data_IF_310075073570
#
_entry.id   IF_310075073570
#
_cell.length_a   1.000
_cell.length_b   1.000
_cell.length_c   1.000
_cell.angle_alpha   90.00
_cell.angle_beta   90.00
_cell.angle_gamma   90.00
#
_symmetry.space_group_name_H-M   'P 1'
#
loop_
_entity.id
_entity.type
_entity.pdbx_description
1 polymer ?
#
# COMPACT_ATOMS: atom_id res chain seq x y z
N UNK A 1 28.05 -32.13 5.53
CA UNK A 1 27.36 -32.14 3.53
C UNK A 1 25.77 -31.72 4.24
N UNK A 2 25.62 -31.10 4.35
CA UNK A 2 24.52 -29.93 4.60
C UNK A 2 23.46 -29.36 3.16
N UNK A 3 22.91 -29.93 2.59
CA UNK A 3 22.38 -29.32 1.42
C UNK A 3 21.39 -28.08 1.87
N UNK A 4 21.29 -27.32 1.81
CA UNK A 4 20.48 -26.10 2.24
C UNK A 4 19.81 -25.43 0.85
N UNK A 5 18.02 -26.13 0.81
CA UNK A 5 17.52 -26.35 -0.06
C UNK A 5 16.58 -24.60 0.63
N UNK A 6 17.87 -23.53 -0.24
CA UNK A 6 16.85 -22.69 -0.48
C UNK A 6 15.41 -22.43 -0.86
N UNK A 7 14.45 -23.29 -1.06
CA UNK A 7 13.23 -23.37 -1.81
C UNK A 7 13.01 -22.29 -1.28
N UNK A 8 13.07 -21.17 -2.23
CA UNK A 8 12.06 -19.84 -2.95
C UNK A 8 10.98 -19.90 -3.86
N UNK A 9 9.83 -20.42 -2.95
CA UNK A 9 8.54 -21.10 -3.40
C UNK A 9 8.14 -19.44 -3.82
N UNK A 10 8.46 -19.27 -4.87
CA UNK A 10 7.96 -17.85 -5.79
C UNK A 10 6.84 -18.34 -6.33
N UNK A 11 5.96 -18.59 -6.03
CA UNK A 11 3.95 -18.60 -6.55
C UNK A 11 4.15 -18.07 -7.84
N UNK A 12 4.03 -18.82 -8.84
CA UNK A 12 3.95 -18.37 -9.90
C UNK A 12 2.81 -17.28 -10.23
N UNK A 13 2.76 -16.17 -9.37
CA UNK A 13 1.58 -14.87 -10.07
C UNK A 13 2.44 -14.19 -11.09
N UNK A 14 3.30 -15.04 -11.54
CA UNK A 14 4.12 -14.79 -13.11
C UNK A 14 2.95 -15.06 -14.24
N UNK A 15 1.82 -15.17 -14.27
CA UNK A 15 0.77 -14.17 -14.99
C UNK A 15 -0.57 -13.87 -14.24
N UNK A 16 -0.28 -12.75 -13.86
CA UNK A 16 -1.12 -11.46 -14.44
C UNK A 16 -1.16 -11.56 -16.05
N UNK A 17 -2.36 -11.58 -16.67
CA UNK A 17 -2.26 -11.50 -17.61
C UNK A 17 -1.93 -10.41 -18.64
N UNK A 18 -0.38 -9.99 -18.96
CA UNK A 18 -0.15 -8.62 -19.55
C UNK A 18 -1.58 -8.41 -20.12
N UNK A 19 -1.66 -6.68 -19.63
CA UNK A 19 -3.35 -5.84 -20.77
C UNK A 19 -4.52 -6.36 -19.57
N UNK A 20 -4.12 -7.04 -17.82
CA UNK A 20 -5.15 -7.10 -17.00
C UNK A 20 -5.76 -5.22 -16.62
N UNK A 21 -4.62 -4.66 -16.35
CA UNK A 21 -5.12 -3.05 -16.17
C UNK A 21 -5.01 -2.02 -16.88
N UNK A 22 -4.66 -2.68 -18.59
CA UNK A 22 -3.94 -1.85 -19.21
C UNK A 22 -5.25 -0.85 -19.55
N UNK A 23 -5.19 0.93 -19.17
CA UNK A 23 -5.88 1.68 -20.03
C UNK A 23 -6.24 2.32 -18.73
N UNK A 24 -5.72 1.74 -17.36
CA UNK A 24 -5.87 2.47 -16.03
C UNK A 24 -4.51 3.05 -15.60
N UNK A 25 -4.95 3.98 -15.03
CA UNK A 25 -4.41 4.75 -14.16
C UNK A 25 -3.80 4.37 -12.63
N UNK A 26 -3.21 4.41 -12.47
CA UNK A 26 -2.98 4.11 -11.20
C UNK A 26 -2.16 4.64 -10.35
N UNK A 27 -2.50 5.17 -8.94
CA UNK A 27 -1.70 6.05 -7.71
C UNK A 27 -1.31 4.96 -6.73
N UNK A 28 -0.08 5.44 -6.67
CA UNK A 28 0.58 4.51 -5.20
C UNK A 28 1.34 5.30 -4.48
N UNK A 29 0.58 5.39 -2.99
CA UNK A 29 2.04 6.21 -2.09
C UNK A 29 3.00 5.05 -1.08
N UNK A 30 3.76 5.65 -0.75
CA UNK A 30 4.53 4.66 -0.19
C UNK A 30 5.41 3.67 -1.09
N UNK A 31 5.40 4.17 -2.42
CA UNK A 31 6.00 3.38 -3.50
C UNK A 31 7.45 3.71 -3.49
N UNK A 32 8.12 4.10 -2.94
CA UNK A 32 10.00 4.13 -2.88
C UNK A 32 10.75 3.20 -2.16
N UNK A 33 10.01 2.11 -1.58
CA UNK A 33 10.33 0.38 -1.10
C UNK A 33 8.46 -0.37 -0.83
N UNK A 34 9.11 -1.87 -0.46
CA UNK A 34 8.42 -2.51 0.13
C UNK A 34 6.98 -3.14 -0.90
N UNK A 35 5.93 -3.34 0.26
CA UNK A 35 4.61 -3.42 -0.51
C UNK A 35 4.05 -2.18 -1.68
N UNK A 36 4.59 -1.07 -1.66
CA UNK A 36 4.36 -0.20 -2.16
C UNK A 36 5.06 0.08 -3.36
N UNK A 37 6.49 -0.36 -3.74
CA UNK A 37 7.33 -0.63 -5.28
C UNK A 37 6.87 -2.08 -5.84
N UNK A 38 6.68 -3.13 -4.77
CA UNK A 38 6.08 -4.22 -5.40
C UNK A 38 4.83 -4.10 -6.12
N UNK A 39 3.65 -3.54 -5.36
CA UNK A 39 2.65 -3.09 -6.32
C UNK A 39 2.73 -2.27 -7.41
N UNK A 40 3.97 -1.50 -7.48
CA UNK A 40 4.22 -0.46 -8.82
C UNK A 40 4.58 -1.89 -9.97
N UNK A 41 5.25 -2.18 -9.54
CA UNK A 41 6.15 -3.44 -10.56
C UNK A 41 4.88 -4.37 -10.84
N UNK A 42 3.89 -4.88 -10.17
CA UNK A 42 2.54 -5.69 -10.36
C UNK A 42 1.56 -4.79 -11.35
N UNK A 43 1.36 -3.68 -11.12
CA UNK A 43 0.79 -2.80 -11.64
C UNK A 43 0.86 -2.24 -13.51
N UNK A 44 2.13 -2.29 -13.29
CA UNK A 44 3.12 -1.88 -14.88
C UNK A 44 3.17 -3.29 -15.32
N UNK A 45 3.20 -4.20 -15.10
CA UNK A 45 3.65 -5.72 -15.70
C UNK A 45 2.05 -5.90 -16.55
N UNK A 46 0.86 -5.34 -15.65
CA UNK A 46 -0.44 -5.43 -15.83
C UNK A 46 -0.61 -4.73 -16.98
N UNK A 47 0.04 -3.80 -17.33
CA UNK A 47 -0.12 -2.58 -18.62
C UNK A 47 -0.67 -1.51 -17.90
N UNK A 48 -0.56 -1.22 -16.56
CA UNK A 48 -1.39 0.31 -16.00
C UNK A 48 -0.16 1.10 -16.48
N UNK A 49 -0.78 2.59 -16.56
CA UNK A 49 0.15 3.46 -16.54
C UNK A 49 0.18 3.85 -14.69
N UNK A 50 1.20 4.50 -14.15
CA UNK A 50 1.59 4.19 -12.40
C UNK A 50 2.55 5.61 -11.89
N UNK A 51 1.72 6.35 -11.21
CA UNK A 51 2.03 7.26 -10.69
C UNK A 51 2.85 6.88 -9.19
N UNK A 52 4.18 6.80 -8.76
CA UNK A 52 4.74 6.62 -7.96
C UNK A 52 4.77 7.50 -6.69
N UNK A 53 4.52 7.63 -5.68
CA UNK A 53 4.74 8.73 -4.62
C UNK A 53 5.07 8.12 -3.75
N UNK A 54 6.10 9.10 -2.67
CA UNK A 54 6.91 9.37 -1.39
C UNK A 54 7.97 10.39 -1.19
N UNK A 55 8.61 9.92 -0.46
CA UNK A 55 9.28 11.20 0.38
C UNK A 55 10.77 11.27 -0.50
N UNK A 56 11.01 9.64 -0.85
CA UNK A 56 12.64 9.51 -1.77
C UNK A 56 12.50 9.63 -3.18
N UNK A 57 13.33 10.58 -3.36
CA UNK A 57 12.72 10.48 -4.89
C UNK A 57 14.00 10.13 -5.94
N UNK A 58 14.96 10.02 -5.25
CA UNK A 58 16.41 8.82 -5.75
C UNK A 58 15.15 7.39 -6.07
N UNK A 59 15.38 6.87 -5.24
CA UNK A 59 14.36 5.69 -5.29
C UNK A 59 13.02 5.92 -6.19
N UNK A 60 12.44 6.31 -5.99
CA UNK A 60 11.43 6.88 -6.97
C UNK A 60 11.87 6.82 -8.46
N UNK A 61 12.69 7.85 -8.74
CA UNK A 61 13.22 8.07 -10.13
C UNK A 61 13.87 6.36 -10.43
N UNK A 62 14.80 5.89 -9.60
CA UNK A 62 15.18 4.18 -10.10
C UNK A 62 13.86 3.05 -10.28
N UNK A 63 13.22 3.15 -9.58
CA UNK A 63 12.49 2.72 -9.55
C UNK A 63 11.34 3.06 -11.03
N UNK A 64 11.01 3.85 -11.42
CA UNK A 64 10.53 4.82 -12.55
C UNK A 64 11.15 3.89 -13.99
N UNK A 65 12.13 3.94 -14.12
CA UNK A 65 13.31 3.57 -15.04
C UNK A 65 13.48 2.09 -14.83
N UNK A 66 13.39 1.65 -13.99
CA UNK A 66 13.10 0.34 -14.32
C UNK A 66 11.93 -0.33 -14.64
N UNK A 67 11.18 0.31 -14.08
CA UNK A 67 9.50 0.12 -14.29
C UNK A 67 9.49 0.20 -16.27
N UNK A 68 9.90 1.54 -16.73
CA UNK A 68 9.73 1.33 -17.79
C UNK A 68 10.13 0.99 -18.58
N UNK A 69 12.03 0.50 -17.95
CA UNK A 69 12.77 -0.63 -19.26
C UNK A 69 12.12 -1.79 -19.04
N UNK A 70 11.56 -2.41 -18.13
CA UNK A 70 11.25 -3.96 -17.92
C UNK A 70 9.85 -3.83 -18.94
N UNK A 71 8.77 -3.25 -18.39
CA UNK A 71 7.74 -3.39 -18.95
C UNK A 71 6.88 -1.93 -20.42
N UNK A 72 7.63 -1.24 -20.28
CA UNK A 72 7.15 -0.11 -21.28
C UNK A 72 6.39 0.44 -20.40
N UNK A 73 6.04 0.91 -19.63
CA UNK A 73 4.88 1.45 -18.47
C UNK A 73 5.11 2.92 -18.75
N UNK A 74 4.14 3.50 -18.93
CA UNK A 74 3.91 4.90 -18.84
C UNK A 74 3.82 5.10 -17.01
N UNK A 75 5.06 6.18 -16.29
CA UNK A 75 5.37 5.55 -15.14
C UNK A 75 5.69 6.99 -14.45
N UNK A 76 4.98 7.99 -13.95
CA UNK A 76 5.37 9.22 -12.82
C UNK A 76 5.87 9.19 -11.79
N UNK A 77 7.30 9.57 -10.88
CA UNK A 77 7.79 9.37 -9.44
C UNK A 77 7.56 10.92 -9.25
N UNK A 78 6.86 11.29 -7.93
CA UNK A 78 6.53 12.19 -7.67
C UNK A 78 6.97 12.30 -5.84
N UNK A 79 8.19 12.96 -6.03
CA UNK A 79 8.38 13.41 -4.64
C UNK A 79 7.69 14.11 -3.67
N UNK A 80 6.87 13.85 -2.91
CA UNK A 80 5.78 14.16 -1.91
C UNK A 80 5.60 13.08 -0.32
N UNK A 81 5.53 14.15 0.42
CA UNK A 81 4.72 13.50 1.92
C UNK A 81 2.83 13.62 1.97
N UNK A 82 2.99 12.51 1.98
CA UNK A 82 1.47 12.36 1.99
C UNK A 82 0.74 13.32 3.45
N UNK A 83 1.63 13.68 4.77
CA UNK A 83 1.00 14.14 5.46
C UNK A 83 1.22 15.81 4.93
N UNK A 84 1.47 16.21 4.11
CA UNK A 84 1.32 17.83 3.30
C UNK A 84 0.18 17.85 1.91
N UNK A 85 -0.89 18.08 2.67
CA UNK A 85 -2.24 18.03 1.79
C UNK A 85 -1.81 19.38 1.00
N UNK A 86 -1.22 20.44 0.98
CA UNK A 86 -0.85 21.12 -0.40
C UNK A 86 0.07 20.37 -1.13
N UNK A 87 1.15 19.82 -0.84
CA UNK A 87 1.83 18.81 -1.38
C UNK A 87 1.16 17.80 -2.52
N UNK A 88 0.29 17.02 -1.73
CA UNK A 88 -0.22 15.94 -2.32
C UNK A 88 -1.60 16.44 -3.67
N UNK A 89 -2.06 17.97 -3.57
CA UNK A 89 -3.22 18.39 -4.18
C UNK A 89 -2.08 18.92 -5.12
N UNK A 90 -0.86 19.32 -5.18
CA UNK A 90 -0.18 19.52 -6.51
C UNK A 90 0.15 18.42 -7.19
N UNK A 91 0.63 17.55 -6.21
CA UNK A 91 0.90 16.11 -7.08
C UNK A 91 -0.20 14.95 -8.16
N UNK A 92 -1.50 15.44 -7.25
CA UNK A 92 -2.33 15.30 -7.88
C UNK A 92 -2.54 16.04 -9.35
N UNK A 93 -2.60 17.70 -9.37
CA UNK A 93 -2.74 18.32 -10.72
C UNK A 93 -1.61 17.87 -11.60
N UNK A 94 -0.49 17.59 -11.15
CA UNK A 94 0.61 16.95 -11.92
C UNK A 94 0.60 15.02 -12.64
N UNK A 95 -0.17 14.38 -11.96
CA UNK A 95 -0.84 13.36 -12.33
C UNK A 95 -1.49 13.35 -13.50
N UNK A 96 -3.04 14.24 -12.99
CA UNK A 96 -3.57 14.75 -14.13
C UNK A 96 -3.23 14.95 -15.37
N UNK A 97 -1.86 15.96 -15.13
CA UNK A 97 -1.47 16.43 -16.79
C UNK A 97 -0.82 15.87 -17.48
N UNK A 98 -0.40 14.50 -16.69
CA UNK A 98 1.25 13.43 -17.45
C UNK A 98 0.26 12.26 -17.60
N UNK A 99 -0.43 11.82 -16.48
CA UNK A 99 -1.04 10.34 -17.07
C UNK A 99 -2.42 10.11 -17.22
N UNK A 100 -2.67 11.70 -17.29
CA UNK A 100 -4.76 11.68 -17.05
C UNK A 100 -5.61 11.27 -15.54
N UNK A 101 -6.80 10.89 -15.96
CA UNK A 101 -7.11 11.39 -13.99
C UNK A 101 -6.96 9.73 -13.54
N UNK A 102 -6.39 9.47 -12.16
CA UNK A 102 -6.39 7.73 -12.01
C UNK A 102 -7.84 7.36 -11.83
N UNK A 103 -7.97 5.97 -11.90
CA UNK A 103 -9.10 5.63 -11.52
C UNK A 103 -8.60 4.71 -11.17
N UNK A 104 -7.56 4.16 -10.37
CA UNK A 104 -6.92 3.10 -9.26
C UNK A 104 -5.95 4.14 -8.12
N UNK A 105 -6.56 3.52 -6.88
CA UNK A 105 -5.80 5.02 -5.96
C UNK A 105 -4.98 3.58 -4.85
N UNK A 106 -3.84 3.67 -4.66
CA UNK A 106 -3.36 2.72 -3.40
C UNK A 106 -3.01 3.44 -2.28
N UNK A 107 -3.37 3.82 -1.26
CA UNK A 107 -3.01 4.32 -0.19
C UNK A 107 -2.15 3.33 0.57
N UNK A 108 -1.17 3.32 0.15
CA UNK A 108 -0.08 2.48 1.03
C UNK A 108 1.01 3.24 2.12
N UNK A 109 1.02 4.22 1.61
CA UNK A 109 2.08 5.08 2.84
C UNK A 109 1.43 4.90 4.33
N UNK A 110 3.12 4.20 5.04
CA UNK A 110 2.34 4.70 6.39
C UNK A 110 4.04 4.31 7.04
N UNK A 111 3.98 4.25 8.30
CA UNK A 111 5.31 3.93 9.36
C UNK A 111 4.91 3.42 10.53
N UNK A 112 5.78 2.54 10.89
CA UNK A 112 5.19 1.96 12.32
C UNK A 112 6.77 1.89 13.18
N UNK A 113 6.19 2.76 14.23
CA UNK A 113 7.09 2.86 15.34
C UNK A 113 6.35 2.54 17.09
N UNK A 114 6.86 1.54 16.98
CA UNK A 114 6.79 0.63 18.53
C UNK A 114 7.90 0.84 19.74
N UNK A 115 7.17 0.52 20.74
CA UNK A 115 7.75 1.10 22.15
C UNK A 115 6.72 0.83 23.18
N UNK A 116 7.52 0.39 24.14
CA UNK A 116 6.78 0.10 25.36
C UNK A 116 5.79 1.49 25.51
N UNK A 117 4.78 1.15 26.40
CA UNK A 117 3.80 2.90 26.16
C UNK A 117 4.59 3.89 27.19
N UNK A 118 5.54 3.62 28.53
CA UNK A 118 5.96 4.67 29.47
C UNK A 118 7.35 4.68 28.87
N UNK A 119 7.69 4.31 27.61
CA UNK A 119 9.39 4.51 27.07
C UNK A 119 8.88 5.40 26.17
N UNK A 120 8.06 5.33 25.31
CA UNK A 120 7.76 5.75 23.94
C UNK A 120 7.79 6.98 24.05
N UNK A 121 8.52 7.70 22.51
CA UNK A 121 8.61 9.42 22.39
C UNK A 121 6.93 9.41 21.80
N UNK A 122 6.83 10.55 21.84
CA UNK A 122 5.58 10.63 21.60
C UNK A 122 5.62 11.37 20.20
N UNK A 123 6.69 12.02 19.62
CA UNK A 123 6.95 12.52 18.57
C UNK A 123 6.29 11.47 17.50
N UNK A 124 7.23 9.97 17.95
CA UNK A 124 6.85 9.25 17.05
C UNK A 124 5.27 8.78 16.63
N UNK A 125 4.73 8.99 17.82
CA UNK A 125 3.27 8.69 17.76
C UNK A 125 2.56 9.95 17.16
N UNK A 126 2.81 10.87 16.67
CA UNK A 126 2.61 12.13 15.95
C UNK A 126 2.47 11.81 14.24
N UNK A 127 3.80 11.15 14.45
CA UNK A 127 4.48 10.50 12.61
C UNK A 127 3.76 9.50 12.60
N UNK A 128 2.91 8.69 13.10
CA UNK A 128 2.19 7.75 12.94
C UNK A 128 1.05 8.21 12.81
N UNK A 129 0.38 9.04 13.30
CA UNK A 129 -0.95 9.97 12.85
C UNK A 129 -0.95 10.98 11.59
N UNK A 130 0.23 11.40 11.46
CA UNK A 130 -0.04 12.34 10.55
C UNK A 130 0.28 11.40 9.56
N UNK A 131 0.88 10.18 9.28
CA UNK A 131 1.29 9.54 7.89
C UNK A 131 0.23 8.46 8.00
N UNK A 132 -0.29 7.81 9.07
CA UNK A 132 -1.07 6.98 8.86
C UNK A 132 -2.53 7.08 9.25
N UNK A 133 -2.92 8.26 9.41
CA UNK A 133 -4.39 8.50 9.91
C UNK A 133 -5.00 10.03 9.09
N UNK A 134 -3.30 10.73 9.04
CA UNK A 134 -4.03 11.78 8.40
C UNK A 134 -3.48 11.61 6.73
N UNK A 135 -2.41 11.20 6.38
CA UNK A 135 -2.05 10.71 5.29
C UNK A 135 -3.07 10.03 4.01
N UNK A 136 -3.34 8.81 4.53
CA UNK A 136 -3.92 8.11 3.83
C UNK A 136 -5.25 8.67 3.69
N UNK A 137 -6.29 9.05 4.18
CA UNK A 137 -7.58 9.69 4.05
C UNK A 137 -7.20 10.83 3.18
N UNK A 138 -6.04 11.72 3.04
CA UNK A 138 -6.09 12.50 2.28
C UNK A 138 -5.97 11.93 1.07
N UNK A 139 -4.60 11.31 1.04
CA UNK A 139 -4.97 10.61 -0.08
C UNK A 139 -5.90 10.04 -1.17
N UNK A 140 -7.21 9.56 -0.75
CA UNK A 140 -8.52 9.34 -0.65
C UNK A 140 -8.79 10.29 -1.35
N UNK A 141 -8.74 11.36 -0.21
CA UNK A 141 -9.53 12.42 -0.83
C UNK A 141 -9.43 13.30 -1.61
N UNK A 142 -7.92 13.42 -2.23
CA UNK A 142 -7.16 14.42 -3.23
C UNK A 142 -7.56 13.89 -4.53
N UNK A 143 -7.92 12.25 -4.61
CA UNK A 143 -8.48 11.34 -5.83
C UNK A 143 -9.87 11.22 -6.07
N UNK A 144 -10.79 11.29 -4.71
CA UNK A 144 -12.08 10.42 -4.87
C UNK A 144 -13.01 11.23 -6.30
N UNK A 145 -12.85 12.88 -6.67
CA UNK A 145 -13.37 13.88 -7.80
C UNK A 145 -12.89 12.63 -9.39
N UNK A 146 -12.24 12.15 -9.48
CA UNK A 146 -11.08 11.23 -10.57
C UNK A 146 -11.95 10.00 -10.44
N UNK A 147 -12.04 9.43 -9.14
CA UNK A 147 -13.08 8.03 -9.20
C UNK A 147 -13.97 7.81 -9.19
N UNK A 148 -14.68 8.70 -9.07
CA UNK A 148 -16.16 8.86 -9.38
C UNK A 148 -16.63 9.36 -10.99
N UNK A 149 -15.82 10.12 -11.36
CA UNK A 149 -15.86 10.54 -12.77
C UNK A 149 -15.59 9.63 -14.10
N UNK A 150 -14.48 8.64 -13.26
CA UNK A 150 -14.39 7.25 -13.87
C UNK A 150 -15.54 5.90 -13.17
N UNK A 151 -16.09 6.14 -12.54
CA UNK A 151 -17.47 5.24 -11.95
C UNK A 151 -18.42 5.83 -13.16
N UNK A 152 -18.74 6.91 -13.17
CA UNK A 152 -19.72 7.47 -13.99
C UNK A 152 -20.21 7.70 -15.00
N UNK A 153 -18.48 7.12 -15.84
CA UNK A 153 -18.03 6.70 -16.89
C UNK A 153 -18.25 5.24 -17.19
N UNK A 154 -18.75 4.77 -16.21
CA UNK A 154 -18.86 3.03 -16.43
C UNK A 154 -17.58 2.62 -16.61
N UNK A 155 -16.01 3.21 -16.30
CA UNK A 155 -14.95 2.71 -15.83
C UNK A 155 -15.00 1.81 -14.47
N UNK A 156 -14.02 0.94 -14.38
CA UNK A 156 -13.85 0.37 -12.67
C UNK A 156 -13.22 1.48 -12.03
N UNK A 157 -13.57 1.59 -10.98
CA UNK A 157 -12.59 2.76 -9.83
C UNK A 157 -12.55 2.27 -8.43
N UNK A 158 -11.22 2.23 -8.50
CA UNK A 158 -10.68 1.29 -6.78
C UNK A 158 -10.30 2.42 -5.93
N UNK A 159 -10.10 2.56 -4.77
CA UNK A 159 -9.25 3.03 -3.36
C UNK A 159 -9.00 1.63 -2.87
N UNK A 160 -7.83 1.30 -2.79
CA UNK A 160 -7.75 0.25 -1.73
C UNK A 160 -6.73 1.00 -1.08
N UNK A 161 -7.17 0.90 0.41
CA UNK A 161 -6.47 1.31 1.77
C UNK A 161 -5.18 0.29 2.12
N UNK A 162 -3.92 -0.09 2.52
CA UNK A 162 -3.35 -0.52 3.46
C UNK A 162 -3.33 -0.48 5.03
N UNK A 163 -4.63 -1.56 5.61
CA UNK A 163 -4.18 -2.06 7.05
C UNK A 163 -3.37 -2.53 7.66
N UNK A 164 -3.52 -3.24 8.60
CA UNK A 164 -2.78 -4.05 8.76
C UNK A 164 -3.65 -5.50 9.66
N UNK A 165 -2.96 -6.52 10.20
CA UNK A 165 -3.57 -7.26 11.27
C UNK A 165 -3.53 -6.81 12.33
N UNK A 166 -2.37 -5.50 12.81
CA UNK A 166 -2.31 -5.28 13.97
C UNK A 166 -3.41 -3.95 14.64
N UNK A 167 -4.76 -4.27 13.43
CA UNK A 167 -5.87 -3.48 13.57
C UNK A 167 -6.89 -4.51 15.07
N UNK A 168 -6.64 -5.78 14.88
CA UNK A 168 -7.54 -6.43 15.52
C UNK A 168 -6.30 -7.86 16.06
N UNK A 169 -5.12 -7.78 15.75
CA UNK A 169 -4.18 -8.51 16.55
C UNK A 169 -3.43 -7.56 17.36
N UNK A 170 -3.25 -8.17 18.90
CA UNK A 170 -3.19 -6.75 19.98
C UNK A 170 -1.19 -7.07 20.11
N UNK A 171 -0.37 -6.41 19.52
CA UNK A 171 1.28 -6.34 20.25
C UNK A 171 1.03 -5.54 21.36
N UNK A 172 1.77 -5.26 22.17
CA UNK A 172 1.48 -5.19 23.66
C UNK A 172 2.90 -3.51 23.14
N UNK A 173 3.83 -3.82 22.42
CA UNK A 173 5.03 -2.12 22.30
C UNK A 173 4.26 -1.38 21.24
N UNK A 174 3.09 -1.75 20.52
CA UNK A 174 3.00 -1.23 19.22
C UNK A 174 1.17 -0.38 19.40
N UNK A 175 0.75 0.08 20.84
CA UNK A 175 -0.44 1.08 20.56
C UNK A 175 -1.15 1.64 19.78
N UNK A 176 -0.52 2.58 20.09
CA UNK A 176 -0.61 3.68 18.91
C UNK A 176 -0.50 3.47 17.46
N UNK A 177 0.31 2.46 17.14
CA UNK A 177 0.13 2.00 15.41
C UNK A 177 -1.23 0.66 15.29
N UNK A 178 -1.24 -0.10 16.49
CA UNK A 178 -2.39 -0.63 16.25
C UNK A 178 -3.74 0.56 16.44
N UNK A 179 -3.81 1.00 17.01
CA UNK A 179 -5.31 2.36 17.14
C UNK A 179 -4.89 3.14 15.39
N UNK A 180 -3.73 3.09 15.15
CA UNK A 180 -4.18 3.59 13.88
C UNK A 180 -4.84 2.98 12.60
N UNK A 181 -4.27 1.60 12.56
CA UNK A 181 -4.63 0.70 11.68
C UNK A 181 -5.75 -0.08 12.13
N UNK A 182 -6.39 0.15 13.50
CA UNK A 182 -7.96 0.38 13.68
C UNK A 182 -8.86 1.36 13.06
N UNK A 183 -8.14 2.21 13.21
CA UNK A 183 -8.92 3.78 12.28
C UNK A 183 -8.78 3.83 11.13
N UNK A 184 -8.04 3.14 10.45
CA UNK A 184 -7.81 2.82 8.77
C UNK A 184 -8.98 1.79 8.65
N UNK A 185 -9.06 0.29 8.92
CA UNK A 185 -10.36 -0.23 8.90
C UNK A 185 -11.56 -0.22 8.97
N UNK A 186 -11.95 0.97 10.04
CA UNK A 186 -13.64 1.31 10.47
C UNK A 186 -13.73 2.50 9.05
N UNK A 187 -12.55 3.37 8.83
CA UNK A 187 -12.59 4.40 8.07
C UNK A 187 -13.01 3.76 6.49
N UNK A 188 -12.24 2.73 6.16
CA UNK A 188 -12.49 1.83 5.17
C UNK A 188 -13.61 1.78 4.98
N UNK A 189 -14.54 0.62 6.10
CA UNK A 189 -15.95 0.70 6.05
C UNK A 189 -16.95 1.53 6.15
N UNK A 190 -16.97 2.86 6.72
CA UNK A 190 -17.66 3.71 6.19
C UNK A 190 -17.28 4.34 4.59
N UNK A 191 -16.36 4.14 4.16
CA UNK A 191 -16.11 4.81 3.02
C UNK A 191 -17.03 4.18 1.58
N UNK A 192 -16.37 2.56 2.21
CA UNK A 192 -17.33 1.81 1.25
C UNK A 192 -18.78 2.03 1.46
N UNK A 193 -19.01 1.45 2.15
CA UNK A 193 -20.85 2.45 2.48
C UNK A 193 -21.33 3.33 1.79
N UNK A 194 -20.25 4.71 1.64
CA UNK A 194 -20.82 5.86 1.08
C UNK A 194 -20.42 5.84 -0.15
N UNK A 195 -19.39 4.99 -0.81
CA UNK A 195 -18.90 5.52 -2.38
C UNK A 195 -19.04 4.08 -3.25
N UNK A 196 -19.56 3.22 -2.46
CA UNK A 196 -20.19 1.43 -3.12
C UNK A 196 -21.25 1.99 -3.95
N UNK A 197 -21.88 2.75 -3.50
CA UNK A 197 -23.66 3.14 -4.57
C UNK A 197 -23.52 4.08 -5.39
N UNK A 198 -22.44 4.44 -5.36
CA UNK A 198 -21.84 5.51 -6.22
C UNK A 198 -20.65 5.38 -7.34
N UNK A 199 -20.34 3.30 -7.41
CA UNK A 199 -19.73 2.92 -8.16
C UNK A 199 -18.14 2.68 -7.75
N UNK A 200 -17.93 2.95 -6.73
CA UNK A 200 -16.15 2.86 -6.08
C UNK A 200 -15.98 1.84 -5.57
N UNK A 201 -14.96 0.41 -5.76
CA UNK A 201 -15.05 -0.14 -4.65
C UNK A 201 -14.02 0.19 -3.85
N UNK A 202 -14.42 0.31 -2.84
CA UNK A 202 -13.29 1.00 -1.54
C UNK A 202 -12.85 -0.41 -0.57
N UNK A 203 -11.37 -0.83 -0.56
CA UNK A 203 -10.97 -2.65 -0.22
C UNK A 203 -10.20 -1.92 1.08
N UNK A 204 -9.67 -2.58 2.27
CA UNK A 204 -8.81 -2.46 2.71
C UNK A 204 -8.01 -4.15 2.11
N UNK A 205 -6.62 -4.06 2.50
CA UNK A 205 -5.70 -5.03 2.48
C UNK A 205 -5.27 -5.26 3.65
N UNK A 206 -4.73 -6.24 4.56
CA UNK A 206 -4.88 -6.19 6.08
C UNK A 206 -3.38 -7.31 6.01
N UNK A 207 -1.79 -6.63 5.54
CA UNK A 207 -0.83 -8.05 5.90
C UNK A 207 -0.45 -7.82 7.53
N UNK A 208 -0.05 -9.17 7.57
CA UNK A 208 0.91 -9.29 8.55
C UNK A 208 2.48 -9.54 8.66
N UNK A 209 3.54 -9.66 9.24
CA UNK A 209 4.55 -9.99 9.17
C UNK A 209 5.10 -9.77 7.54
N UNK A 210 5.07 -9.40 6.65
CA UNK A 210 5.68 -8.73 5.30
C UNK A 210 6.99 -8.15 5.57
N UNK A 211 8.04 -8.98 4.98
CA UNK A 211 9.57 -8.50 4.57
C UNK A 211 9.29 -7.31 4.20
N UNK A 212 9.48 -6.01 5.01
CA UNK A 212 9.66 -4.75 4.49
C UNK A 212 10.68 -3.95 5.24
N UNK A 213 10.85 -2.59 4.48
CA UNK A 213 11.49 -1.77 5.57
C UNK A 213 10.78 -0.88 6.65
N UNK A 214 9.64 -1.25 6.81
CA UNK A 214 8.89 -1.07 7.89
C UNK A 214 9.09 -1.76 9.62
N UNK A 215 9.09 -0.49 10.05
CA UNK A 215 9.91 -0.71 11.69
C UNK A 215 11.28 -0.09 11.57
N UNK A 216 12.04 -0.24 10.55
CA UNK A 216 13.97 0.27 10.73
C UNK A 216 14.02 1.13 11.55
N UNK A 217 12.94 1.98 11.63
CA UNK A 217 13.02 3.33 12.13
C UNK A 217 12.54 3.72 13.23
N UNK A 218 12.32 2.65 14.09
CA UNK A 218 11.83 2.65 15.20
C UNK A 218 12.88 3.20 16.12
N UNK A 219 13.28 4.21 16.97
CA UNK A 219 13.92 4.37 18.33
C UNK A 219 14.63 3.73 18.94
N UNK A 220 13.19 3.04 19.85
CA UNK A 220 12.93 1.95 20.61
C UNK A 220 13.57 0.60 20.45
N UNK A 221 15.12 0.49 20.76
CA UNK A 221 16.07 -0.39 20.16
C UNK A 221 15.52 -2.32 20.43
N UNK A 222 14.91 -2.08 21.80
CA UNK A 222 14.22 -3.69 22.15
C UNK A 222 13.36 -4.00 21.43
N UNK A 223 12.71 -3.14 21.08
CA UNK A 223 11.21 -3.60 20.45
C UNK A 223 11.58 -3.50 19.31
N UNK A 224 12.64 -2.48 17.91
CA UNK A 224 13.14 -3.51 16.76
C UNK A 224 13.91 -5.00 16.70
N UNK A 225 14.90 -4.54 17.81
CA UNK A 225 15.10 -6.20 18.13
C UNK A 225 14.41 -7.16 17.94
N UNK A 226 13.25 -7.02 19.11
CA UNK A 226 12.28 -7.92 19.24
C UNK A 226 11.70 -8.25 18.03
N UNK A 227 11.31 -7.15 16.88
CA UNK A 227 10.10 -7.00 16.06
C UNK A 227 11.11 -8.17 14.64
N UNK A 228 12.65 -8.09 14.43
CA UNK A 228 13.67 -8.81 13.67
C UNK A 228 13.64 -10.66 14.31
N UNK A 229 13.53 -10.26 15.79
CA UNK A 229 13.89 -11.94 16.25
C UNK A 229 12.06 -12.22 15.61
N UNK A 230 10.99 -11.42 16.10
CA UNK A 230 9.91 -12.39 15.95
C UNK A 230 9.37 -12.74 14.24
N UNK A 231 10.56 -11.81 13.09
CA UNK A 231 10.39 -12.25 11.76
C UNK A 231 11.47 -13.06 11.73
N UNK A 232 12.19 -13.86 12.36
CA UNK A 232 13.20 -15.13 12.36
C UNK A 232 12.52 -16.20 12.53
N UNK A 233 11.47 -16.12 13.36
CA UNK A 233 10.51 -16.96 14.42
C UNK A 233 10.07 -17.56 13.39
N UNK A 234 9.52 -17.06 12.26
CA UNK A 234 8.14 -17.42 11.41
C UNK A 234 8.58 -17.35 10.32
N UNK A 235 7.78 -18.35 9.51
CA UNK A 235 7.98 -17.83 7.77
C UNK A 235 7.36 -16.71 7.45
N UNK A 236 7.92 -15.96 7.10
CA UNK A 236 7.29 -14.41 6.71
C UNK A 236 6.66 -14.46 4.79
N UNK A 237 5.51 -13.71 5.02
CA UNK A 237 5.20 -13.31 3.43
C UNK A 237 6.21 -11.99 3.18
N UNK A 238 6.53 -11.78 1.85
CA UNK A 238 7.12 -10.81 0.92
C UNK A 238 6.37 -9.77 0.51
N UNK A 239 6.73 -8.81 0.34
CA UNK A 239 6.34 -7.28 -0.07
C UNK A 239 5.32 -7.77 -1.55
N UNK A 240 5.79 -8.66 -2.34
CA UNK A 240 5.34 -9.41 -4.02
C UNK A 240 4.14 -10.18 -3.34
N UNK A 241 4.02 -11.03 -1.84
CA UNK A 241 2.88 -12.13 -2.05
C UNK A 241 1.62 -10.93 -1.53
N UNK A 242 2.07 -9.65 -1.06
CA UNK A 242 0.93 -8.80 -0.02
C UNK A 242 0.52 -8.01 -2.09
N UNK A 243 1.90 -7.61 -2.57
CA UNK A 243 1.28 -6.92 -4.00
C UNK A 243 0.51 -7.89 -5.44
N UNK A 244 1.07 -9.35 -4.86
CA UNK A 244 -0.33 -10.47 -5.98
C UNK A 244 -1.59 -10.14 -5.30
N UNK A 245 -1.83 -10.06 -4.09
CA UNK A 245 -2.69 -9.96 -3.21
C UNK A 245 -3.76 -8.91 -3.84
N UNK A 246 -2.98 -7.64 -3.62
CA UNK A 246 -3.39 -6.03 -3.99
C UNK A 246 -3.60 -6.35 -5.20
N UNK A 247 -3.35 -6.54 -6.35
CA UNK A 247 -3.65 -7.03 -7.73
C UNK A 247 -4.66 -8.15 -8.36
N UNK A 248 -4.15 -8.94 -7.56
CA UNK A 248 -5.69 -10.14 -7.13
C UNK A 248 -7.04 -8.96 -7.53
N UNK A 249 -7.47 -8.24 -5.94
CA UNK A 249 -8.64 -7.74 -5.66
C UNK A 249 -9.10 -6.64 -6.60
N UNK A 250 -7.90 -6.21 -7.82
CA UNK A 250 -8.58 -5.06 -8.34
C UNK A 250 -8.76 -5.48 -9.79
N UNK A 251 -8.17 -6.56 -10.20
CA UNK A 251 -8.42 -7.30 -11.57
C UNK A 251 -9.84 -8.04 -11.78
N UNK A 252 -10.49 -8.10 -10.26
CA UNK A 252 -11.81 -8.62 -10.77
C UNK A 252 -12.50 -8.37 -11.27
N UNK A 253 -14.14 -8.77 -12.00
CA UNK A 253 -14.80 -7.84 -12.81
C UNK A 253 -15.52 -7.07 -12.20
N UNK A 254 -15.82 -5.73 -12.74
CA UNK A 254 -15.95 -4.15 -11.80
C UNK A 254 -17.31 -4.53 -11.03
N UNK A 255 -18.42 -5.82 -11.16
CA UNK A 255 -19.19 -5.50 -10.46
C UNK A 255 -19.03 -6.52 -8.78
N UNK A 256 -17.58 -6.68 -8.60
CA UNK A 256 -17.24 -7.75 -7.50
C UNK A 256 -16.23 -6.43 -7.12
N UNK A 257 -16.51 -6.73 -5.64
CA UNK A 257 -15.49 -6.00 -4.84
C UNK A 257 -15.11 -7.06 -4.05
N UNK A 258 -13.79 -7.10 -3.14
CA UNK A 258 -13.32 -7.79 -2.62
C UNK A 258 -13.28 -6.74 -1.78
N UNK A 259 -13.94 -6.99 -0.48
CA UNK A 259 -14.50 -5.72 0.29
C UNK A 259 -12.80 -5.68 1.99
N UNK A 260 -12.39 -6.40 1.89
CA UNK A 260 -11.02 -7.00 2.82
C UNK A 260 -10.36 -7.95 2.75
N UNK A 261 -9.28 -7.92 2.93
CA UNK A 261 -8.05 -9.15 2.07
C UNK A 261 -7.15 -9.11 3.39
N UNK A 262 -7.03 -10.08 4.11
CA UNK A 262 -5.98 -10.70 5.17
C UNK A 262 -5.35 -11.34 4.25
N UNK A 263 -3.60 -10.85 4.96
CA UNK A 263 -2.52 -11.85 3.88
C UNK A 263 -1.72 -12.32 5.06
N UNK A 264 -1.27 -13.23 5.39
CA UNK A 264 -0.46 -13.68 6.43
C UNK A 264 -0.05 -14.79 6.24
N UNK A 265 0.95 -14.79 6.76
CA UNK A 265 2.32 -16.32 7.03
C UNK A 265 1.01 -17.73 7.17
N UNK A 266 1.03 -18.83 6.62
CA UNK A 266 0.77 -19.93 6.76
C UNK A 266 0.13 -20.55 7.83
N UNK A 267 1.58 -20.09 8.92
CA UNK A 267 1.45 -19.91 10.62
C UNK A 267 0.73 -20.16 10.90
N UNK A 268 0.01 -18.94 10.43
CA UNK A 268 -0.23 -17.92 11.12
C UNK A 268 -2.24 -17.66 10.79
N UNK A 269 -2.62 -18.02 9.79
CA UNK A 269 -3.45 -18.17 9.04
C UNK A 269 -5.03 -19.52 9.72
#
# INVERSE_FOLDING_TARGET
>A
MTDSLSNSFSLPVANVPAGLLAGRVAVITGASAGIGAATAHRFAAAGAAVALLGRRSGLLDDLAATLRAEHSAEVLPVAVDVADPAALTAAASMIRATLGRPDLVVANAGVMLGAPFDEADTAEWDQMIDVNLRGLPATGRVFIADLLAAAEAGRVADLVNLGSTAAEVIFADYPVYGATKAAVTQLTRNLRASLGPRGVRVRSVDPAFAVTELGSDMAHEATRAGLDEMRSAITTITAEDVADAITFSVAVPGRVNIAELTVVPAELG
#
